data_IF_545387994296
#
_entry.id   IF_545387994296
#
_cell.length_a   1.000
_cell.length_b   1.000
_cell.length_c   1.000
_cell.angle_alpha   90.00
_cell.angle_beta   90.00
_cell.angle_gamma   90.00
#
_symmetry.space_group_name_H-M   'P 1'
#
loop_
_entity.id
_entity.type
_entity.pdbx_description
1 polymer ?
#
# COMPACT_ATOMS: atom_id res chain seq x y z
N UNK A 1 -6.56 14.34 -10.85
CA UNK A 1 -5.79 13.60 -9.01
C UNK A 1 -5.25 12.87 -9.42
N UNK A 2 -3.92 11.98 -8.89
CA UNK A 2 -3.10 10.86 -8.60
C UNK A 2 -3.74 9.84 -7.72
N UNK A 3 -3.88 8.80 -8.03
CA UNK A 3 -4.52 7.78 -7.19
C UNK A 3 -3.29 7.58 -6.37
N UNK A 4 -4.07 7.33 -5.29
CA UNK A 4 -3.06 6.64 -4.01
C UNK A 4 -3.54 5.56 -3.76
N UNK A 5 -2.44 4.52 -2.93
CA UNK A 5 -2.89 3.28 -2.76
C UNK A 5 -1.86 2.70 -1.41
N UNK A 6 -2.51 1.77 -0.40
CA UNK A 6 -1.83 1.57 0.73
C UNK A 6 -1.68 0.17 0.20
N UNK A 7 -0.04 -1.01 0.66
CA UNK A 7 0.16 -1.73 0.11
C UNK A 7 0.36 -2.89 1.66
N UNK A 8 0.11 -3.68 1.38
CA UNK A 8 -0.51 -4.45 2.90
C UNK A 8 0.90 -5.71 2.43
N UNK A 9 1.63 -5.96 3.43
CA UNK A 9 2.99 -7.27 3.66
C UNK A 9 2.94 -7.71 5.10
N UNK A 10 3.29 -9.00 4.97
CA UNK A 10 3.95 -9.28 6.47
C UNK A 10 5.42 -9.91 6.76
N UNK A 11 5.55 -8.74 7.74
CA UNK A 11 6.84 -8.60 7.87
C UNK A 11 8.03 -9.76 7.66
N UNK A 12 7.79 -10.85 8.15
CA UNK A 12 7.81 -12.29 8.14
C UNK A 12 8.44 -12.77 6.80
N UNK A 13 7.29 -11.94 5.79
CA UNK A 13 7.74 -12.47 4.48
C UNK A 13 8.05 -11.42 3.44
N UNK A 14 8.05 -10.00 3.83
CA UNK A 14 8.77 -8.90 3.00
C UNK A 14 8.35 -7.70 3.73
N UNK A 15 9.61 -7.88 4.40
CA UNK A 15 9.19 -6.27 5.35
C UNK A 15 9.55 -4.86 4.35
N UNK A 16 9.26 -3.88 5.27
CA UNK A 16 9.65 -2.56 4.36
C UNK A 16 11.07 -2.23 4.44
N UNK A 17 11.47 -2.69 5.42
CA UNK A 17 13.17 -2.72 5.26
C UNK A 17 13.90 -3.89 4.48
N UNK A 18 13.36 -4.64 3.51
CA UNK A 18 13.82 -5.43 2.67
C UNK A 18 13.39 -4.86 1.39
N UNK A 19 12.10 -3.98 1.47
CA UNK A 19 11.93 -3.15 0.55
C UNK A 19 13.04 -1.99 0.24
N UNK A 20 13.42 -1.32 0.87
CA UNK A 20 14.27 -0.42 1.37
C UNK A 20 15.52 -0.61 0.83
N UNK A 21 16.28 -1.97 1.51
CA UNK A 21 17.58 -2.71 0.82
C UNK A 21 16.99 -2.93 -0.80
N UNK A 22 16.29 -3.84 -1.26
CA UNK A 22 16.13 -3.86 -2.59
C UNK A 22 15.67 -2.64 -3.76
N UNK A 23 15.38 -1.87 -3.10
CA UNK A 23 15.35 -0.39 -3.71
C UNK A 23 13.82 -0.31 -4.69
N UNK A 24 13.87 -1.44 -5.62
CA UNK A 24 12.52 -2.08 -6.44
C UNK A 24 12.56 -2.94 -6.51
N UNK A 25 11.25 -3.53 -6.68
CA UNK A 25 10.74 -4.74 -6.39
C UNK A 25 8.85 -5.08 -7.35
N UNK A 26 9.34 -6.29 -8.14
CA UNK A 26 7.75 -6.37 -8.51
C UNK A 26 6.76 -6.86 -6.85
N UNK A 27 5.58 -6.34 -6.49
CA UNK A 27 4.54 -6.30 -6.23
C UNK A 27 3.60 -7.61 -5.96
N UNK A 28 3.89 -8.64 -6.01
CA UNK A 28 3.58 -9.84 -6.42
C UNK A 28 2.41 -10.55 -5.37
N UNK A 29 2.29 -11.93 -4.83
CA UNK A 29 1.89 -12.55 -3.98
C UNK A 29 0.09 -12.02 -3.68
N UNK A 30 -0.01 -11.34 -4.68
CA UNK A 30 -1.90 -10.74 -4.67
C UNK A 30 -2.45 -11.89 -5.59
N UNK A 31 -3.31 -12.10 -4.47
CA UNK A 31 -4.84 -13.30 -5.39
C UNK A 31 -6.11 -12.43 -4.95
N UNK A 32 -6.49 -11.91 -4.33
CA UNK A 32 -7.91 -11.13 -3.84
C UNK A 32 -8.11 -10.35 -5.58
N UNK A 33 -9.50 -10.41 -6.16
CA UNK A 33 -9.75 -10.21 -7.36
C UNK A 33 -9.86 -8.91 -6.94
N UNK A 34 -10.08 -7.77 -5.97
CA UNK A 34 -10.47 -6.44 -5.65
C UNK A 34 -8.95 -6.22 -5.90
N UNK A 35 -8.21 -6.59 -4.93
CA UNK A 35 -6.55 -6.44 -5.21
C UNK A 35 -5.86 -6.43 -6.24
N UNK A 36 -6.01 -7.15 -7.05
CA UNK A 36 -5.97 -7.25 -8.29
C UNK A 36 -6.09 -6.17 -9.31
N UNK A 37 -7.35 -5.87 -9.39
CA UNK A 37 -8.05 -4.67 -10.34
C UNK A 37 -7.38 -3.44 -9.85
N UNK A 38 -7.29 -2.75 -8.30
CA UNK A 38 -6.30 -1.65 -7.99
C UNK A 38 -5.14 -1.79 -8.52
N UNK A 39 -4.70 -3.09 -8.23
CA UNK A 39 -2.82 -2.93 -8.96
C UNK A 39 -2.94 -2.14 -10.50
N UNK A 40 -4.25 -3.11 -11.47
CA UNK A 40 -4.05 -2.97 -12.85
C UNK A 40 -4.91 -0.97 -12.78
N UNK A 41 -5.27 -0.68 -12.03
CA UNK A 41 -5.39 0.68 -12.38
C UNK A 41 -4.21 1.86 -11.62
N UNK A 42 -3.10 1.39 -11.50
CA UNK A 42 -2.37 2.15 -10.80
C UNK A 42 -1.83 2.35 -12.27
N UNK A 43 -0.56 3.61 -12.07
CA UNK A 43 0.33 4.37 -13.17
C UNK A 43 1.93 4.85 -12.76
N UNK A 44 2.46 4.73 -13.41
CA UNK A 44 4.22 4.88 -13.02
C UNK A 44 3.59 6.65 -12.17
N UNK A 45 4.40 6.84 -10.93
CA UNK A 45 4.45 7.85 -10.49
C UNK A 45 3.23 8.07 -9.25
N UNK A 46 2.61 7.08 -9.34
CA UNK A 46 1.52 6.45 -8.21
C UNK A 46 1.58 6.47 -6.90
N UNK A 47 1.16 7.40 -5.59
CA UNK A 47 1.96 6.91 -4.39
C UNK A 47 1.58 6.19 -3.41
N UNK A 48 2.27 5.36 -2.88
CA UNK A 48 2.08 4.72 -2.17
C UNK A 48 2.04 4.37 -0.38
N UNK A 49 1.54 3.21 0.02
CA UNK A 49 1.81 3.79 1.96
C UNK A 49 2.33 2.35 1.92
N UNK A 50 3.34 1.73 2.00
CA UNK A 50 3.45 0.30 3.08
C UNK A 50 3.00 0.16 4.21
N UNK A 51 1.66 -0.89 4.57
CA UNK A 51 1.99 -1.07 5.47
C UNK A 51 1.93 -2.14 5.86
N UNK A 52 2.82 -2.83 7.34
CA UNK A 52 2.95 -4.18 7.50
C UNK A 52 1.91 -4.88 8.54
N UNK A 53 1.21 -5.84 8.14
CA UNK A 53 0.52 -7.03 8.64
C UNK A 53 0.72 -7.96 9.44
N UNK A 54 -0.03 -8.46 10.59
CA UNK A 54 0.27 -9.50 10.85
C UNK A 54 0.61 -8.93 12.48
N UNK A 55 1.46 -9.47 12.82
CA UNK A 55 2.01 -8.53 14.26
C UNK A 55 2.26 -7.24 14.43
N UNK A 56 2.89 -6.58 13.37
CA UNK A 56 2.94 -5.39 13.54
C UNK A 56 1.62 -4.78 12.47
N UNK A 57 1.20 -4.00 12.93
CA UNK A 57 -0.45 -3.57 12.27
C UNK A 57 -0.32 -1.96 12.24
N UNK A 58 0.52 -1.37 11.25
CA UNK A 58 1.39 -0.35 10.80
C UNK A 58 1.41 0.07 9.72
N UNK A 59 0.88 1.34 8.83
CA UNK A 59 1.75 2.28 8.00
C UNK A 59 2.80 2.22 8.66
N UNK A 60 4.18 2.01 7.52
CA UNK A 60 5.96 2.41 8.40
C UNK A 60 6.41 3.26 7.06
N UNK A 61 5.91 3.14 6.21
CA UNK A 61 7.17 3.72 5.35
C UNK A 61 5.85 4.61 4.03
N UNK A 62 6.53 4.96 2.63
CA UNK A 62 6.36 5.35 1.44
C UNK A 62 6.95 4.45 0.62
N UNK A 63 5.97 4.90 -0.99
CA UNK A 63 6.78 3.66 -2.03
C UNK A 63 6.25 4.97 -3.29
N UNK A 64 6.73 4.02 -4.50
CA UNK A 64 5.77 4.46 -5.72
C UNK A 64 5.58 4.01 -6.98
N UNK A 65 5.22 4.07 -7.71
CA UNK A 65 4.71 3.03 -8.80
C UNK A 65 5.94 3.04 -10.13
N UNK A 66 6.86 2.72 -10.17
CA UNK A 66 7.93 2.26 -11.00
C UNK A 66 6.85 2.22 -12.56
N UNK A 67 6.28 0.85 -13.05
CA UNK A 67 5.85 0.25 -13.85
C UNK A 67 4.49 -0.24 -13.95
N UNK A 68 3.56 -0.01 -14.85
CA UNK A 68 2.82 -1.71 -14.59
C UNK A 68 2.77 -2.29 -15.80
N UNK A 69 2.35 -3.33 -15.90
CA UNK A 69 2.61 -4.54 -16.96
C UNK A 69 0.90 -5.62 -16.84
N UNK A 70 0.32 -4.90 -18.00
CA UNK A 70 -1.00 -5.60 -17.93
C UNK A 70 -0.69 -6.90 -19.35
N UNK A 71 0.36 -7.51 -19.28
CA UNK A 71 0.17 -8.41 -20.51
C UNK A 71 -0.55 -9.66 -19.76
N UNK A 72 -0.75 -9.61 -18.75
CA UNK A 72 -2.01 -10.65 -17.64
C UNK A 72 -2.60 -10.08 -17.12
N UNK A 73 -4.05 -9.28 -17.93
CA UNK A 73 -5.39 -8.34 -16.62
C UNK A 73 -5.46 -9.35 -16.14
N UNK A 74 -5.16 -10.58 -15.39
CA UNK A 74 -6.04 -11.46 -14.00
C UNK A 74 -4.67 -11.65 -13.09
N UNK A 75 -3.57 -10.99 -13.41
CA UNK A 75 -2.33 -11.06 -12.43
C UNK A 75 -1.27 -9.84 -12.55
N UNK A 76 -1.32 -8.58 -12.82
CA UNK A 76 -0.86 -6.96 -13.17
C UNK A 76 0.42 -7.21 -12.72
N UNK A 77 1.86 -7.05 -13.65
CA UNK A 77 2.94 -7.19 -12.65
C UNK A 77 3.20 -5.60 -12.52
N UNK A 78 3.10 -5.29 -11.08
CA UNK A 78 3.71 -3.74 -10.65
C UNK A 78 4.74 -3.83 -9.93
N UNK A 79 5.55 -2.88 -10.84
CA UNK A 79 6.81 -2.42 -10.06
C UNK A 79 7.17 -1.44 -9.03
N UNK A 80 7.00 -1.03 -7.93
CA UNK A 80 7.50 -0.22 -6.84
C UNK A 80 9.23 0.55 -6.35
N UNK A 81 8.88 1.11 -6.25
CA UNK A 81 10.30 1.68 -5.87
C UNK A 81 10.17 2.35 -3.73
N UNK A 82 10.83 1.61 -3.44
CA UNK A 82 11.04 2.18 -1.77
C UNK A 82 10.93 3.41 -1.98
N UNK A 83 10.31 4.39 -1.17
CA UNK A 83 10.25 5.65 -0.38
C UNK A 83 11.02 6.11 0.86
N UNK A 84 10.94 6.86 2.11
CA UNK A 84 10.83 7.07 3.11
C UNK A 84 10.23 6.24 3.87
N UNK A 85 11.10 6.30 5.25
CA UNK A 85 9.85 5.46 6.12
C UNK A 85 9.32 6.47 6.82
N UNK A 86 8.29 6.38 7.66
CA UNK A 86 7.07 7.01 8.14
C UNK A 86 7.76 8.07 9.05
N UNK A 87 7.86 9.39 9.52
CA UNK A 87 8.42 9.78 10.33
C UNK A 87 7.77 9.26 12.04
N UNK A 88 6.66 8.94 12.18
CA UNK A 88 5.99 7.90 12.88
C UNK A 88 5.29 7.16 12.33
N UNK A 89 5.36 5.37 12.36
CA UNK A 89 4.29 4.83 11.84
C UNK A 89 2.97 5.02 12.89
N UNK A 90 1.85 4.54 11.95
CA UNK A 90 0.69 4.95 11.49
C UNK A 90 -0.01 3.40 12.30
N UNK A 91 -0.60 3.34 13.35
CA UNK A 91 -0.92 1.86 13.97
C UNK A 91 -2.43 1.82 13.23
N UNK A 92 -2.70 0.81 13.27
CA UNK A 92 -4.17 0.14 13.08
C UNK A 92 -5.45 0.82 13.85
N UNK A 93 -4.74 1.40 15.01
CA UNK A 93 -5.96 1.95 16.60
C UNK A 93 -5.90 3.00 16.08
N UNK A 94 -5.28 4.01 15.14
CA UNK A 94 -5.14 5.25 15.37
C UNK A 94 -5.69 5.33 14.39
N UNK A 95 -5.49 4.55 13.03
CA UNK A 95 -6.52 4.79 11.89
C UNK A 95 -7.84 4.39 12.09
N UNK A 96 -7.97 3.45 13.15
CA UNK A 96 -9.77 2.94 12.99
C UNK A 96 -10.40 4.19 14.03
N UNK A 97 -9.38 5.27 14.93
CA UNK A 97 -9.77 6.04 15.59
C UNK A 97 -10.14 7.66 15.14
N UNK A 98 -9.73 7.48 13.68
CA UNK A 98 -9.94 8.47 13.03
C UNK A 98 -11.10 8.75 11.65
N UNK A 99 -12.01 9.35 12.07
CA UNK A 99 -13.48 9.50 10.96
C UNK A 99 -12.47 9.31 9.46
N UNK A 100 -11.55 9.94 9.45
CA UNK A 100 -11.35 10.23 7.68
C UNK A 100 -11.39 8.47 6.95
N UNK A 101 -10.89 7.84 8.27
CA UNK A 101 -11.21 6.23 7.59
C UNK A 101 -12.42 5.49 7.92
N UNK A 102 -13.37 6.31 8.74
CA UNK A 102 -14.74 5.20 8.91
C UNK A 102 -15.15 4.33 7.70
N UNK A 103 -15.23 5.01 6.61
CA UNK A 103 -15.57 4.02 5.28
C UNK A 103 -14.40 3.33 4.52
N UNK A 104 -13.07 3.59 5.08
CA UNK A 104 -12.18 3.22 3.96
C UNK A 104 -12.05 1.66 4.04
N UNK A 105 -12.20 1.19 3.01
CA UNK A 105 -11.62 -0.10 2.31
C UNK A 105 -10.55 -0.93 3.82
N UNK A 106 -9.44 0.31 3.97
CA UNK A 106 -8.22 -0.72 5.05
C UNK A 106 -9.05 -1.05 6.31
N UNK A 107 -10.19 -0.02 6.91
CA UNK A 107 -11.12 -0.66 8.03
C UNK A 107 -12.15 -1.41 7.82
N UNK A 108 -12.72 -1.45 6.74
CA UNK A 108 -14.37 -2.29 6.41
C UNK A 108 -13.74 -3.69 5.45
N UNK A 109 -12.46 -3.67 5.22
CA UNK A 109 -12.14 -5.02 4.49
C UNK A 109 -10.55 -5.26 4.88
N UNK A 110 -10.81 -6.65 5.57
CA UNK A 110 -9.80 -6.40 6.33
C UNK A 110 -8.57 -7.82 5.44
N UNK A 111 -9.49 -8.45 4.12
CA UNK A 111 -8.68 -9.62 3.54
C UNK A 111 -8.06 -8.69 2.05
N UNK A 112 -8.47 -7.19 2.22
CA UNK A 112 -8.22 -6.70 1.03
C UNK A 112 -6.29 -6.11 1.13
N UNK A 113 -5.42 -6.12 0.24
CA UNK A 113 -4.37 -6.44 0.54
C UNK A 113 -3.56 -4.74 -0.02
N UNK A 114 -4.29 -4.83 -0.89
CA UNK A 114 -4.23 -3.61 -1.93
C UNK A 114 -5.23 -2.19 -1.85
N UNK A 115 -5.25 -1.21 -1.11
CA UNK A 115 -6.53 -0.52 -0.78
C UNK A 115 -5.87 0.90 -1.25
N UNK A 116 -7.43 1.02 -1.37
CA UNK A 116 -7.33 2.56 -2.45
C UNK A 116 -7.66 3.64 -1.09
N UNK A 117 -6.79 4.75 -1.24
CA UNK A 117 -6.65 5.91 -0.19
C UNK A 117 -7.53 6.79 -0.64
N UNK A 118 -8.01 8.08 -0.20
CA UNK A 118 -8.20 9.72 -0.48
C UNK A 118 -6.97 10.23 -0.04
N UNK A 119 -7.34 11.13 -1.26
CA UNK A 119 -6.10 11.94 -0.59
C UNK A 119 -5.51 13.02 0.42
N UNK A 120 -6.81 12.82 1.55
CA UNK A 120 -6.95 13.18 2.72
C UNK A 120 -6.36 11.67 3.32
N UNK A 121 -6.57 10.68 3.16
CA UNK A 121 -6.27 9.82 3.76
C UNK A 121 -4.77 9.30 3.32
N UNK A 122 -4.23 9.97 2.48
CA UNK A 122 -2.59 9.52 2.18
C UNK A 122 -1.85 10.50 3.13
N UNK A 123 -2.42 11.63 3.07
CA UNK A 123 -1.65 12.90 3.97
C UNK A 123 -1.67 12.49 5.11
N UNK A 124 -3.09 12.31 5.86
CA UNK A 124 -2.91 11.30 6.77
C UNK A 124 -1.79 10.24 7.79
N UNK A 125 -1.73 9.63 6.65
CA UNK A 125 -0.59 8.74 6.83
C UNK A 125 0.90 9.09 6.88
N UNK A 126 0.87 9.94 5.64
CA UNK A 126 2.37 10.28 5.35
C UNK A 126 2.79 11.72 6.15
N UNK A 127 2.19 12.43 6.73
CA UNK A 127 1.94 13.57 7.26
C UNK A 127 2.73 15.21 6.18
N UNK A 128 2.17 14.36 4.90
CA UNK A 128 2.55 15.66 3.31
C UNK A 128 1.74 16.28 3.25
#
# INVERSE_FOLDING_TARGET
MAAEYLLKTEPSEYSFESLQRDKITVWDGVSNPVALRNLGQMQPGNRLVIYETGDRKSAVGTASVVSVNLSNPKNPAVEIEAGKPLAKAVSLAEIKANKLFADSPLVRQGRLSVVPLTPQQYKFLTGA
#
